data_IF_394536240626
#
_entry.id   IF_394536240626
#
_cell.length_a   1.000
_cell.length_b   1.000
_cell.length_c   1.000
_cell.angle_alpha   90.00
_cell.angle_beta   90.00
_cell.angle_gamma   90.00
#
_symmetry.space_group_name_H-M   'P 1'
#
loop_
_entity.id
_entity.type
_entity.pdbx_description
1 polymer ?
#
# COMPACT_ATOMS: atom_id res chain seq x y z
N UNK A 1 -31.02 27.09 -51.75
CA UNK A 1 -32.46 26.72 -51.73
C UNK A 1 -32.97 25.66 -50.25
N UNK A 2 -34.04 25.91 -49.95
CA UNK A 2 -34.49 25.86 -48.70
C UNK A 2 -36.03 24.10 -48.63
N UNK A 3 -35.64 23.42 -47.83
CA UNK A 3 -37.01 22.74 -47.18
C UNK A 3 -36.66 21.86 -46.24
N UNK A 4 -37.02 22.52 -44.47
CA UNK A 4 -38.03 22.18 -44.50
C UNK A 4 -38.76 21.15 -43.77
N UNK A 5 -38.28 21.23 -41.99
CA UNK A 5 -39.28 20.38 -41.11
C UNK A 5 -37.86 20.57 -39.94
N UNK A 6 -38.69 21.01 -38.62
CA UNK A 6 -39.94 21.19 -38.07
C UNK A 6 -39.87 20.45 -36.66
N UNK A 7 -39.28 21.15 -35.59
CA UNK A 7 -39.35 21.16 -34.29
C UNK A 7 -40.30 20.52 -33.21
N UNK A 8 -39.77 19.85 -32.54
CA UNK A 8 -41.15 19.91 -31.39
C UNK A 8 -39.93 19.15 -30.01
N UNK A 9 -40.24 20.29 -29.46
CA UNK A 9 -39.55 19.91 -27.79
C UNK A 9 -40.55 19.23 -26.77
N UNK A 10 -40.17 18.37 -25.90
CA UNK A 10 -40.95 18.35 -24.69
C UNK A 10 -40.03 18.58 -23.48
N UNK A 11 -39.86 19.17 -22.73
CA UNK A 11 -39.45 18.90 -21.27
C UNK A 11 -40.24 18.63 -20.30
N UNK A 12 -40.07 17.87 -19.98
CA UNK A 12 -40.86 17.70 -18.63
C UNK A 12 -40.15 17.61 -16.73
N UNK A 13 -40.87 18.65 -16.25
CA UNK A 13 -40.45 18.29 -14.82
C UNK A 13 -41.60 18.02 -13.82
N UNK A 14 -41.29 17.30 -12.81
CA UNK A 14 -41.49 17.86 -11.29
C UNK A 14 -41.71 16.42 -10.36
N UNK A 15 -41.14 17.16 -9.39
CA UNK A 15 -41.38 16.14 -7.95
C UNK A 15 -42.79 15.53 -7.42
N UNK A 16 -42.10 14.75 -6.25
CA UNK A 16 -42.35 13.70 -5.74
C UNK A 16 -44.10 13.57 -5.54
N UNK A 17 -45.07 12.15 -5.39
CA UNK A 17 -46.05 11.92 -4.72
C UNK A 17 -45.64 11.32 -2.84
N UNK A 18 -46.22 11.70 -2.35
CA UNK A 18 -46.27 11.26 -0.84
C UNK A 18 -47.79 10.69 -0.56
N UNK A 19 -47.92 10.48 0.79
CA UNK A 19 -49.04 9.51 0.87
C UNK A 19 -49.95 8.05 0.55
N UNK A 20 -50.39 7.01 1.08
CA UNK A 20 -50.77 6.85 2.12
C UNK A 20 -51.35 5.68 1.94
N UNK A 21 -51.69 4.73 3.30
CA UNK A 21 -51.01 4.31 4.68
C UNK A 21 -51.73 3.15 5.75
N UNK A 22 -50.75 2.62 6.24
CA UNK A 22 -51.65 1.47 6.50
C UNK A 22 -50.76 0.75 8.18
N UNK A 23 -51.69 0.97 9.00
CA UNK A 23 -51.25 0.72 10.26
C UNK A 23 -51.09 -0.96 10.67
N UNK A 24 -50.40 -1.45 11.52
CA UNK A 24 -51.10 -2.28 12.31
C UNK A 24 -50.18 -3.59 11.80
N UNK A 25 -49.57 -4.44 11.43
CA UNK A 25 -48.97 -5.71 12.40
C UNK A 25 -47.65 -5.87 12.97
N UNK A 26 -47.14 -5.52 14.53
CA UNK A 26 -45.98 -6.17 14.63
C UNK A 26 -45.62 -7.83 14.06
N UNK A 27 -44.92 -7.54 13.16
CA UNK A 27 -44.54 -9.34 13.39
C UNK A 27 -42.91 -8.89 13.86
N UNK A 28 -42.47 -9.29 14.87
CA UNK A 28 -41.25 -9.97 15.08
C UNK A 28 -40.47 -10.89 13.72
N UNK A 29 -39.80 -10.08 12.95
CA UNK A 29 -38.79 -10.57 12.26
C UNK A 29 -37.81 -11.43 12.86
N UNK A 30 -37.76 -12.84 13.29
CA UNK A 30 -37.20 -13.66 14.32
C UNK A 30 -36.13 -13.59 13.18
N UNK A 31 -34.95 -12.87 12.97
CA UNK A 31 -34.03 -13.18 12.59
C UNK A 31 -33.03 -14.32 12.75
N UNK A 32 -33.05 -15.50 11.85
CA UNK A 32 -32.73 -16.48 11.92
C UNK A 32 -30.95 -16.41 11.99
N UNK A 33 -30.62 -15.98 13.33
CA UNK A 33 -29.37 -16.19 13.79
C UNK A 33 -28.88 -17.71 13.06
N UNK A 34 -27.76 -17.57 12.22
CA UNK A 34 -27.06 -18.46 11.70
C UNK A 34 -26.76 -19.76 12.92
N UNK A 35 -27.15 -20.89 13.10
CA UNK A 35 -26.50 -21.29 14.45
C UNK A 35 -24.86 -21.70 13.84
N UNK A 36 -23.97 -21.23 14.53
CA UNK A 36 -22.24 -21.67 13.86
C UNK A 36 -22.30 -23.48 14.08
N UNK A 37 -22.31 -24.06 12.95
CA UNK A 37 -21.97 -25.64 13.09
C UNK A 37 -20.96 -25.63 13.56
N UNK A 38 -20.90 -26.10 15.15
CA UNK A 38 -19.41 -26.29 15.68
C UNK A 38 -19.18 -28.13 14.67
N UNK A 39 -18.37 -28.49 13.73
CA UNK A 39 -18.49 -29.52 13.18
C UNK A 39 -17.15 -29.88 13.87
N UNK A 40 -17.26 -31.38 14.59
CA UNK A 40 -16.45 -31.84 15.34
C UNK A 40 -14.95 -32.16 14.50
N UNK A 41 -14.00 -31.49 14.80
CA UNK A 41 -12.81 -32.05 14.41
C UNK A 41 -12.66 -33.78 13.92
N UNK A 42 -13.01 -34.05 12.54
CA UNK A 42 -12.94 -35.37 12.40
C UNK A 42 -11.31 -35.54 12.57
N UNK A 43 -11.10 -36.41 12.97
CA UNK A 43 -9.92 -36.99 13.43
C UNK A 43 -8.82 -37.11 11.86
N UNK A 44 -8.10 -36.14 11.78
CA UNK A 44 -7.15 -35.60 10.39
C UNK A 44 -5.87 -36.93 10.72
N UNK A 45 -5.47 -37.53 9.60
CA UNK A 45 -4.32 -38.45 9.97
C UNK A 45 -3.42 -37.75 10.70
N UNK A 46 -2.70 -38.52 11.67
CA UNK A 46 -1.32 -38.01 12.25
C UNK A 46 -0.63 -37.23 11.52
N UNK A 47 -0.38 -37.47 10.40
CA UNK A 47 0.59 -36.48 10.00
C UNK A 47 0.44 -34.79 9.56
N UNK A 48 -0.97 -34.58 10.28
CA UNK A 48 -1.49 -32.82 10.50
C UNK A 48 -0.80 -32.45 11.39
N UNK A 49 0.11 -33.48 12.49
CA UNK A 49 0.84 -32.89 14.06
C UNK A 49 2.33 -32.03 13.62
N UNK A 50 3.12 -32.74 12.88
CA UNK A 50 4.11 -32.35 12.38
C UNK A 50 4.22 -30.93 11.39
N UNK A 51 2.87 -30.81 10.93
CA UNK A 51 2.86 -29.65 10.32
C UNK A 51 1.93 -28.29 10.77
N UNK A 52 2.05 -28.19 11.89
CA UNK A 52 1.13 -27.68 13.14
C UNK A 52 2.33 -26.85 13.79
N UNK A 53 3.87 -27.40 13.95
CA UNK A 53 5.17 -26.97 14.52
C UNK A 53 6.16 -25.93 13.47
N UNK A 54 5.63 -26.18 12.53
CA UNK A 54 6.61 -25.54 11.83
C UNK A 54 6.01 -24.01 11.25
N UNK A 55 6.90 -22.68 11.60
CA UNK A 55 5.99 -21.56 10.75
C UNK A 55 5.62 -21.42 9.46
N UNK A 56 4.16 -20.69 9.36
CA UNK A 56 3.25 -20.44 8.39
C UNK A 56 4.20 -20.08 7.21
N UNK A 57 5.36 -19.50 7.07
CA UNK A 57 6.53 -18.71 6.51
C UNK A 57 7.00 -19.74 5.52
N UNK A 58 7.29 -20.60 6.45
CA UNK A 58 8.43 -21.56 6.25
C UNK A 58 8.12 -22.64 5.24
N UNK A 59 6.92 -23.25 5.08
CA UNK A 59 6.09 -24.18 4.60
C UNK A 59 4.78 -24.15 3.74
N UNK A 60 4.60 -24.63 2.96
CA UNK A 60 3.57 -24.67 1.87
C UNK A 60 2.61 -25.90 2.40
N UNK A 61 0.95 -25.42 2.77
CA UNK A 61 0.21 -26.56 2.82
C UNK A 61 0.07 -27.92 2.08
N UNK A 62 0.35 -29.17 2.69
CA UNK A 62 0.49 -30.30 1.42
C UNK A 62 -0.80 -30.39 0.51
N UNK A 63 -1.47 -30.55 0.95
CA UNK A 63 -3.04 -30.04 0.21
C UNK A 63 -3.01 -28.74 -0.95
N UNK A 64 -2.20 -28.28 -1.05
CA UNK A 64 -2.03 -26.84 -2.14
C UNK A 64 -0.91 -27.14 -3.09
N UNK A 65 -0.30 -28.33 -2.75
CA UNK A 65 1.05 -28.62 -3.32
C UNK A 65 0.18 -29.62 -4.70
N UNK A 66 1.20 -29.50 -6.23
CA UNK A 66 0.68 -30.55 -7.00
C UNK A 66 1.39 -31.51 -7.27
N UNK A 67 1.39 -32.74 -7.43
CA UNK A 67 2.20 -34.00 -6.99
C UNK A 67 3.70 -33.73 -8.32
N UNK A 68 3.06 -32.85 -9.09
CA UNK A 68 4.41 -33.03 -10.48
C UNK A 68 3.83 -31.80 -11.16
N UNK A 69 4.40 -30.96 -11.75
CA UNK A 69 4.66 -29.67 -12.53
C UNK A 69 3.81 -29.84 -13.72
N UNK A 70 3.06 -29.52 -14.03
CA UNK A 70 2.00 -29.36 -15.16
C UNK A 70 2.75 -28.31 -16.70
N UNK A 71 3.22 -27.25 -15.63
CA UNK A 71 3.92 -26.02 -16.90
C UNK A 71 5.29 -26.30 -16.94
N UNK A 72 5.83 -25.77 -18.66
CA UNK A 72 7.23 -26.16 -19.26
C UNK A 72 8.01 -25.47 -18.20
N UNK A 73 9.12 -25.66 -18.16
CA UNK A 73 9.98 -24.91 -17.23
C UNK A 73 10.30 -23.46 -17.61
N UNK A 74 10.24 -22.43 -16.61
CA UNK A 74 10.32 -20.98 -16.98
C UNK A 74 11.62 -20.76 -17.70
N UNK A 75 11.11 -19.69 -19.19
CA UNK A 75 12.99 -19.26 -19.81
C UNK A 75 12.89 -18.29 -18.95
N UNK A 76 14.41 -18.45 -18.68
CA UNK A 76 15.30 -17.76 -17.93
C UNK A 76 15.90 -17.83 -16.83
N UNK A 77 15.89 -19.62 -16.50
CA UNK A 77 16.71 -20.40 -15.51
C UNK A 77 15.91 -20.30 -13.91
N UNK A 78 16.52 -20.55 -12.69
CA UNK A 78 15.79 -21.00 -11.78
C UNK A 78 16.05 -19.59 -10.85
N UNK A 79 15.52 -18.90 -10.38
CA UNK A 79 15.26 -17.97 -9.21
C UNK A 79 15.23 -18.09 -7.71
N UNK A 80 16.57 -18.14 -6.92
CA UNK A 80 16.81 -18.21 -5.82
C UNK A 80 16.02 -17.59 -4.88
N UNK A 81 15.33 -17.97 -3.90
CA UNK A 81 14.74 -17.35 -2.77
C UNK A 81 15.37 -17.24 -1.69
N UNK A 82 15.14 -16.10 -0.47
CA UNK A 82 15.81 -16.39 0.75
C UNK A 82 15.26 -17.20 1.43
N UNK A 83 15.64 -17.81 2.04
CA UNK A 83 15.05 -19.10 3.13
C UNK A 83 15.99 -18.65 4.62
N UNK A 84 16.66 -17.78 4.70
CA UNK A 84 17.61 -17.49 5.91
C UNK A 84 17.16 -16.83 6.93
N UNK A 85 16.12 -16.65 8.39
CA UNK A 85 16.03 -15.69 8.99
C UNK A 85 16.66 -14.77 9.71
N UNK A 86 17.82 -15.23 9.75
CA UNK A 86 19.12 -13.99 9.98
C UNK A 86 19.48 -13.10 9.12
N UNK A 87 19.41 -13.15 7.68
CA UNK A 87 19.42 -12.40 6.33
C UNK A 87 18.19 -11.54 6.82
N UNK A 88 17.06 -11.67 6.63
CA UNK A 88 15.70 -11.31 6.82
C UNK A 88 15.93 -10.06 8.30
N UNK A 89 16.03 -10.61 9.37
CA UNK A 89 16.72 -9.74 10.65
C UNK A 89 17.65 -8.55 10.38
N UNK A 90 18.79 -9.22 9.41
CA UNK A 90 19.76 -7.91 8.88
C UNK A 90 19.74 -6.77 8.28
N UNK A 91 18.23 -7.37 7.33
CA UNK A 91 18.13 -6.05 6.83
C UNK A 91 16.88 -5.09 7.38
N UNK A 92 16.39 -6.00 8.32
CA UNK A 92 15.41 -4.89 9.61
C UNK A 92 16.06 -4.16 10.66
N UNK A 93 17.48 -4.73 10.88
CA UNK A 93 18.13 -3.90 11.39
C UNK A 93 19.15 -2.58 10.60
N UNK A 94 19.31 -3.00 9.26
CA UNK A 94 19.87 -2.01 8.07
C UNK A 94 18.70 -1.00 8.26
N UNK A 95 17.26 -0.93 7.86
CA UNK A 95 16.26 -0.52 7.72
C UNK A 95 16.08 0.58 8.60
N UNK A 96 15.41 -0.32 10.08
CA UNK A 96 14.95 0.59 11.46
C UNK A 96 15.70 0.63 12.40
N UNK A 97 17.05 0.80 12.15
CA UNK A 97 18.25 0.88 12.80
C UNK A 97 18.70 -0.51 14.38
N UNK A 98 19.45 -0.15 14.77
CA UNK A 98 19.65 -0.98 16.23
C UNK A 98 18.40 -1.50 16.87
N UNK A 99 17.77 -2.69 16.92
CA UNK A 99 16.95 -3.30 17.91
C UNK A 99 15.62 -3.84 16.00
N UNK A 100 15.88 -2.94 15.36
CA UNK A 100 15.11 -3.36 14.35
C UNK A 100 14.13 -4.87 14.36
N UNK A 101 15.07 -5.90 14.08
CA UNK A 101 14.79 -7.12 13.99
C UNK A 101 13.59 -7.23 15.24
N UNK A 102 13.55 -6.81 16.21
CA UNK A 102 12.59 -6.89 17.50
C UNK A 102 11.44 -6.14 17.10
N UNK A 103 11.17 -5.31 15.80
CA UNK A 103 10.38 -4.23 15.98
C UNK A 103 9.04 -5.16 15.97
N UNK A 104 9.25 -6.24 14.84
CA UNK A 104 8.00 -6.85 14.10
C UNK A 104 8.45 -8.33 14.51
N UNK A 105 7.28 -9.14 14.90
CA UNK A 105 7.10 -10.71 15.44
C UNK A 105 7.97 -10.96 14.01
N UNK A 106 8.23 -12.48 14.07
CA UNK A 106 8.89 -13.15 12.68
C UNK A 106 8.12 -13.48 11.88
N UNK A 107 6.63 -13.90 12.29
CA UNK A 107 5.78 -14.07 10.99
C UNK A 107 5.57 -13.01 10.44
N UNK A 108 5.37 -11.59 10.59
CA UNK A 108 4.78 -10.76 9.91
C UNK A 108 6.39 -10.35 9.60
N UNK A 109 7.32 -10.36 9.88
CA UNK A 109 8.50 -9.92 9.22
C UNK A 109 8.93 -10.63 8.17
N UNK A 110 8.28 -12.00 7.78
CA UNK A 110 8.21 -12.62 6.56
C UNK A 110 6.82 -12.21 5.99
N UNK A 111 5.90 -12.00 6.25
CA UNK A 111 4.70 -11.68 5.96
C UNK A 111 4.67 -10.86 5.02
N UNK A 112 5.32 -9.20 5.34
CA UNK A 112 5.88 -7.94 4.94
C UNK A 112 7.03 -7.96 4.02
N UNK A 113 7.10 -9.12 3.72
CA UNK A 113 8.58 -9.21 2.63
C UNK A 113 8.21 -10.35 1.46
N UNK A 114 7.38 -10.73 1.50
CA UNK A 114 6.65 -11.82 0.98
C UNK A 114 5.81 -10.94 -0.49
N UNK A 115 5.67 -11.05 -1.59
CA UNK A 115 5.03 -10.37 -2.56
C UNK A 115 4.38 -11.63 -3.37
N UNK A 116 3.13 -11.52 -3.43
CA UNK A 116 2.38 -12.30 -3.92
C UNK A 116 2.80 -13.01 -5.16
N UNK A 117 3.60 -13.37 -5.99
CA UNK A 117 3.83 -13.73 -7.33
C UNK A 117 4.66 -14.51 -6.63
N UNK A 118 5.66 -15.30 -5.03
CA UNK A 118 5.48 -16.39 -4.59
C UNK A 118 5.28 -17.15 -4.36
N UNK A 119 5.19 -18.42 -4.50
CA UNK A 119 4.05 -19.50 -4.30
C UNK A 119 3.09 -19.35 -4.80
N UNK A 120 2.74 -18.80 -5.82
CA UNK A 120 1.43 -18.37 -5.92
C UNK A 120 0.34 -17.90 -5.02
N UNK A 121 0.86 -16.73 -3.95
CA UNK A 121 0.28 -16.04 -3.02
C UNK A 121 -0.62 -17.56 -1.96
N UNK A 122 0.14 -18.81 -2.11
CA UNK A 122 -0.12 -20.10 -0.94
C UNK A 122 0.06 -20.01 0.22
N UNK A 123 1.28 -18.74 0.45
CA UNK A 123 1.99 -18.81 1.51
C UNK A 123 0.67 -17.11 2.02
N UNK A 124 1.39 -16.45 3.62
CA UNK A 124 0.87 -15.13 3.61
C UNK A 124 1.87 -13.88 2.43
N UNK A 125 1.08 -13.40 1.91
CA UNK A 125 1.40 -12.09 1.30
C UNK A 125 1.50 -11.05 1.39
N UNK A 126 1.79 -10.07 0.91
CA UNK A 126 1.64 -8.27 2.33
C UNK A 126 1.41 -7.18 1.27
N UNK A 127 0.32 -7.22 -0.09
CA UNK A 127 -0.84 -6.58 -0.75
C UNK A 127 -1.35 -5.71 0.53
N UNK A 128 -2.38 -6.67 1.70
CA UNK A 128 -2.44 -5.79 2.91
C UNK A 128 -2.33 -4.38 3.47
N UNK A 129 -0.82 -5.23 4.19
CA UNK A 129 0.42 -4.65 4.93
C UNK A 129 0.68 -2.95 3.74
N UNK A 130 0.72 -3.30 2.82
CA UNK A 130 1.12 -2.23 1.49
C UNK A 130 0.07 -1.45 1.07
N UNK A 131 -0.66 -1.66 1.07
CA UNK A 131 -2.08 -1.02 1.17
C UNK A 131 -2.13 0.26 1.90
N UNK A 132 -2.40 -0.60 3.50
CA UNK A 132 -2.00 0.45 4.56
C UNK A 132 -1.18 1.78 4.90
N UNK A 133 0.42 0.80 4.49
CA UNK A 133 1.82 1.36 4.75
C UNK A 133 1.76 2.42 3.29
N UNK A 134 1.17 2.00 2.46
CA UNK A 134 1.34 3.23 0.76
C UNK A 134 0.46 4.35 1.63
N UNK A 135 -0.65 4.61 2.32
CA UNK A 135 -1.51 5.58 2.94
C UNK A 135 -1.21 6.10 3.73
N UNK A 136 -0.16 5.45 4.64
CA UNK A 136 0.67 6.48 5.35
C UNK A 136 1.52 7.26 5.20
N UNK A 137 2.67 6.77 3.57
CA UNK A 137 3.41 7.47 2.94
C UNK A 137 2.82 8.30 2.35
N UNK A 138 1.98 8.32 1.43
CA UNK A 138 0.83 9.38 0.88
C UNK A 138 0.56 10.34 2.12
N UNK A 139 0.14 10.07 3.14
CA UNK A 139 -0.11 11.06 4.15
C UNK A 139 0.73 12.04 5.10
N UNK A 140 2.05 11.05 5.19
CA UNK A 140 3.63 12.10 5.76
C UNK A 140 3.79 12.54 4.28
N UNK A 141 3.77 12.44 3.26
CA UNK A 141 5.18 13.15 1.75
C UNK A 141 4.08 14.24 2.08
N UNK A 142 2.41 14.32 2.02
CA UNK A 142 1.73 15.51 2.17
C UNK A 142 1.80 16.49 3.12
N UNK A 143 1.97 16.12 4.14
CA UNK A 143 2.41 16.70 5.36
C UNK A 143 3.78 17.68 5.26
N UNK A 144 4.64 16.43 4.59
CA UNK A 144 6.04 16.79 4.47
C UNK A 144 6.23 17.97 3.36
N UNK A 145 5.20 17.90 2.29
CA UNK A 145 5.32 18.88 1.10
C UNK A 145 4.38 20.31 1.24
N UNK A 146 3.53 20.31 2.28
CA UNK A 146 2.93 21.26 2.69
C UNK A 146 3.79 21.97 3.93
N UNK A 147 4.87 21.52 4.76
CA UNK A 147 5.94 21.92 5.57
C UNK A 147 7.20 22.41 4.99
N UNK A 148 7.58 22.19 3.30
CA UNK A 148 8.63 22.23 2.95
C UNK A 148 8.23 24.07 2.99
N UNK A 149 9.83 24.51 2.60
CA UNK A 149 10.01 26.11 2.25
C UNK A 149 9.50 26.33 1.09
N UNK A 150 8.27 26.70 0.84
CA UNK A 150 7.84 27.47 -0.41
C UNK A 150 7.71 29.08 0.05
N UNK A 151 7.87 29.34 -1.27
CA UNK A 151 7.38 30.82 -1.34
C UNK A 151 5.92 31.58 -0.69
N UNK A 152 6.11 31.74 -0.01
CA UNK A 152 5.57 32.58 1.31
C UNK A 152 4.18 33.62 0.15
N UNK A 153 4.17 34.02 -1.15
CA UNK A 153 3.83 35.38 -2.07
C UNK A 153 2.86 34.65 -2.48
N UNK A 154 2.47 35.90 -3.32
CA UNK A 154 1.10 35.57 -4.75
C UNK A 154 2.22 34.38 -5.77
N UNK A 155 1.74 33.80 -6.10
CA UNK A 155 2.40 33.04 -7.30
C UNK A 155 3.01 33.85 -8.66
N UNK A 156 3.97 33.57 -8.73
CA UNK A 156 5.06 34.63 -9.74
C UNK A 156 5.00 34.03 -11.22
N UNK A 157 4.87 34.56 -12.00
CA UNK A 157 5.45 33.86 -13.26
C UNK A 157 7.28 33.99 -13.41
N UNK A 158 7.54 33.28 -14.13
CA UNK A 158 9.27 33.47 -14.45
C UNK A 158 10.22 35.21 -14.52
N UNK A 159 9.35 35.73 -14.91
CA UNK A 159 9.63 37.09 -14.94
C UNK A 159 9.49 37.94 -13.50
N UNK A 160 9.19 36.88 -12.62
CA UNK A 160 9.15 37.57 -10.91
C UNK A 160 7.80 38.43 -10.94
N UNK A 161 6.78 38.61 -11.98
CA UNK A 161 5.57 39.43 -11.78
C UNK A 161 4.23 38.64 -10.78
N UNK A 162 3.56 39.04 -10.25
CA UNK A 162 2.26 38.52 -9.54
C UNK A 162 1.19 37.51 -10.86
N UNK A 163 1.29 36.30 -10.81
CA UNK A 163 0.85 35.77 -11.95
C UNK A 163 -0.68 36.55 -11.57
N UNK A 164 -1.60 37.02 -12.76
CA UNK A 164 -2.79 37.67 -12.50
C UNK A 164 -3.64 36.30 -13.14
N UNK A 165 -4.98 36.37 -12.40
CA UNK A 165 -6.03 35.54 -12.39
C UNK A 165 -6.69 36.18 -13.67
N UNK A 166 -6.82 35.24 -14.72
CA UNK A 166 -7.85 35.17 -15.69
C UNK A 166 -9.15 36.25 -15.44
N UNK A 167 -9.51 36.57 -14.23
CA UNK A 167 -10.73 37.39 -13.41
C UNK A 167 -10.34 38.36 -12.84
N UNK A 168 -8.93 38.73 -12.93
CA UNK A 168 -8.13 39.67 -12.17
C UNK A 168 -8.49 39.41 -10.66
N UNK A 169 -8.95 38.58 -10.00
CA UNK A 169 -9.25 37.53 -8.92
C UNK A 169 -7.83 38.15 -7.98
N UNK A 170 -8.12 38.73 -6.44
CA UNK A 170 -7.02 37.95 -5.73
C UNK A 170 -7.37 37.11 -4.96
N UNK A 171 -6.71 36.15 -5.03
CA UNK A 171 -6.30 34.95 -3.85
C UNK A 171 -6.51 35.69 -2.48
N UNK A 172 -7.00 34.75 -1.34
CA UNK A 172 -6.88 35.01 -0.33
C UNK A 172 -5.74 34.41 1.15
N UNK A 173 -4.94 35.59 1.37
CA UNK A 173 -3.42 35.30 2.12
C UNK A 173 -4.02 34.88 3.59
N UNK A 174 -3.22 33.56 3.80
CA UNK A 174 -3.95 32.74 5.17
C UNK A 174 -2.39 32.12 5.79
N UNK A 175 -2.22 32.43 6.64
CA UNK A 175 -0.85 31.39 7.25
C UNK A 175 -1.14 29.70 7.13
N UNK A 176 -2.33 29.66 7.67
CA UNK A 176 -3.37 28.08 7.29
C UNK A 176 -3.11 27.73 5.60
N UNK A 177 -2.80 28.46 5.02
CA UNK A 177 -2.91 28.03 3.72
C UNK A 177 -1.68 28.02 2.63
N UNK A 178 -0.44 28.39 3.77
CA UNK A 178 0.81 28.46 3.49
C UNK A 178 1.02 26.98 3.09
N UNK A 179 2.17 27.06 2.09
CA UNK A 179 2.25 25.29 1.90
C UNK A 179 1.13 24.52 1.16
N UNK A 180 0.55 25.02 0.85
CA UNK A 180 -0.98 24.14 0.16
C UNK A 180 -0.58 23.80 -1.73
N UNK A 181 -0.10 25.39 -1.68
CA UNK A 181 0.33 25.38 -3.26
C UNK A 181 1.28 24.26 -3.92
N UNK A 182 1.99 23.65 -2.99
CA UNK A 182 3.11 22.60 -3.60
C UNK A 182 2.35 21.22 -3.19
N UNK A 183 0.99 20.96 -2.72
CA UNK A 183 0.36 19.71 -2.41
C UNK A 183 -0.32 20.00 -3.86
N UNK A 184 0.68 19.16 -4.50
CA UNK A 184 -0.17 18.73 -6.20
C UNK A 184 -0.02 17.16 -6.22
N UNK A 185 -0.60 16.48 -6.81
CA UNK A 185 -0.70 14.66 -7.40
C UNK A 185 0.50 14.56 -8.09
N UNK A 186 1.08 15.84 -8.81
CA UNK A 186 2.97 15.53 -9.35
C UNK A 186 3.68 15.66 -8.61
N UNK A 187 4.04 16.62 -7.57
CA UNK A 187 4.71 16.98 -6.48
C UNK A 187 4.97 15.52 -5.65
N UNK A 188 3.65 14.96 -5.49
CA UNK A 188 3.55 13.54 -4.79
C UNK A 188 4.24 12.50 -4.96
N UNK A 189 3.89 12.11 -6.21
CA UNK A 189 4.22 11.33 -7.42
C UNK A 189 5.94 11.39 -8.17
N UNK A 190 6.64 12.53 -7.82
CA UNK A 190 7.86 12.96 -8.01
C UNK A 190 8.14 12.45 -7.01
N UNK A 191 7.85 12.73 -5.60
CA UNK A 191 8.68 12.08 -4.70
C UNK A 191 8.64 10.97 -4.58
N UNK A 192 7.38 10.13 -4.43
CA UNK A 192 6.84 8.62 -4.39
C UNK A 192 7.42 8.19 -5.45
N UNK A 193 7.93 8.23 -6.38
CA UNK A 193 8.67 7.83 -7.60
C UNK A 193 9.13 6.15 -7.23
N UNK A 194 8.40 5.08 -8.31
CA UNK A 194 8.76 3.64 -7.94
C UNK A 194 10.16 3.60 -7.94
N UNK A 195 11.03 4.04 -8.78
CA UNK A 195 12.38 4.26 -9.44
C UNK A 195 13.39 4.27 -8.16
N UNK A 196 12.95 5.92 -7.34
CA UNK A 196 13.54 6.33 -6.10
C UNK A 196 13.23 5.10 -4.86
N UNK A 197 12.28 5.29 -4.83
CA UNK A 197 11.14 4.17 -3.71
C UNK A 197 12.21 2.75 -3.81
N UNK A 198 12.17 2.17 -4.82
CA UNK A 198 13.21 1.17 -5.24
C UNK A 198 14.62 1.15 -4.63
N UNK A 199 15.20 2.15 -5.07
CA UNK A 199 16.91 2.22 -5.09
C UNK A 199 16.73 2.25 -2.83
N UNK A 200 15.99 2.69 -2.63
CA UNK A 200 15.94 2.71 -0.99
C UNK A 200 15.92 1.80 -0.12
N UNK A 201 14.80 1.03 -1.00
CA UNK A 201 14.93 -0.50 -0.74
C UNK A 201 15.85 -1.44 -0.72
N UNK A 202 16.39 -0.71 -1.75
CA UNK A 202 17.97 -1.92 -2.80
C UNK A 202 19.48 -1.36 -0.95
N UNK A 203 19.08 0.03 -0.92
CA UNK A 203 20.32 0.40 -0.14
C UNK A 203 20.16 -0.35 1.01
N UNK A 204 18.93 -0.70 2.02
CA UNK A 204 18.76 -1.37 3.27
C UNK A 204 18.60 -3.37 2.58
N UNK A 205 18.61 -2.87 1.45
CA UNK A 205 18.80 -4.92 0.95
C UNK A 205 17.64 -5.67 0.99
N UNK A 206 16.67 -5.30 0.75
CA UNK A 206 15.30 -5.67 0.88
C UNK A 206 15.50 -6.69 -0.87
N UNK A 207 16.38 -6.24 -1.44
CA UNK A 207 16.42 -6.90 -3.21
C UNK A 207 16.81 -8.29 -2.65
N UNK A 208 18.02 -8.76 -1.79
CA UNK A 208 18.17 -9.93 -0.87
C UNK A 208 17.51 -10.50 -0.46
N UNK A 209 16.01 -10.19 0.39
CA UNK A 209 15.15 -10.93 1.42
C UNK A 209 14.08 -11.12 0.61
N UNK A 210 13.86 -9.90 -0.14
CA UNK A 210 12.52 -10.37 -0.71
C UNK A 210 11.96 -11.48 -1.37
N UNK A 211 10.95 -12.09 -1.17
CA UNK A 211 10.01 -13.04 -1.62
C UNK A 211 9.24 -13.17 -2.59
N UNK A 212 10.10 -13.65 -4.32
CA UNK A 212 9.08 -13.33 -4.89
C UNK A 212 9.11 -13.38 -6.53
N UNK A 213 8.63 -14.06 -7.44
CA UNK A 213 9.05 -15.13 -8.44
C UNK A 213 8.99 -14.02 -9.52
N UNK A 214 9.80 -13.68 -9.96
CA UNK A 214 10.44 -13.07 -11.74
C UNK A 214 9.81 -13.36 -12.40
N UNK A 215 8.85 -12.94 -13.87
CA UNK A 215 8.52 -12.69 -15.27
C UNK A 215 9.91 -13.93 -15.94
N UNK A 216 10.63 -13.22 -15.28
CA UNK A 216 11.86 -13.60 -16.15
C UNK A 216 13.46 -13.54 -15.38
N UNK A 217 13.77 -14.47 -14.82
CA UNK A 217 14.90 -14.29 -13.77
C UNK A 217 16.42 -13.99 -14.22
N UNK A 218 16.63 -13.76 -16.00
CA UNK A 218 17.46 -13.10 -16.81
C UNK A 218 17.30 -11.70 -17.01
N UNK A 219 16.35 -11.19 -16.50
CA UNK A 219 15.61 -9.87 -16.66
C UNK A 219 15.19 -9.31 -15.55
N UNK A 220 15.79 -9.36 -14.23
CA UNK A 220 14.92 -8.90 -13.09
C UNK A 220 14.28 -7.52 -12.75
N UNK A 221 14.90 -5.89 -13.87
CA UNK A 221 14.16 -5.00 -13.31
C UNK A 221 13.05 -5.02 -14.64
N UNK A 222 13.08 -5.21 -16.06
CA UNK A 222 12.08 -5.73 -17.05
C UNK A 222 11.05 -6.79 -16.48
N UNK A 223 11.38 -7.72 -14.91
CA UNK A 223 10.05 -8.37 -14.52
C UNK A 223 9.44 -7.73 -13.18
N UNK A 224 9.49 -6.16 -12.92
CA UNK A 224 8.97 -5.53 -12.33
C UNK A 224 9.53 -5.70 -11.00
N UNK A 225 11.16 -5.53 -10.71
CA UNK A 225 11.66 -5.68 -9.82
C UNK A 225 11.30 -4.68 -8.42
N UNK A 226 11.48 -3.29 -9.39
CA UNK A 226 10.42 -2.36 -8.28
C UNK A 226 9.98 -2.00 -7.99
N UNK A 227 8.97 -2.39 -8.41
CA UNK A 227 7.65 -2.24 -7.67
C UNK A 227 6.98 -3.56 -6.51
N UNK A 228 8.23 -4.42 -6.35
CA UNK A 228 7.82 -5.28 -5.78
C UNK A 228 9.14 -5.17 -4.44
N UNK A 229 9.75 -4.08 -4.65
CA UNK A 229 10.82 -3.80 -3.63
C UNK A 229 9.90 -2.53 -3.06
N UNK A 230 9.29 -1.40 -3.81
CA UNK A 230 8.32 -0.53 -3.66
C UNK A 230 7.62 -1.39 -2.70
N UNK A 231 6.82 -2.03 -2.99
CA UNK A 231 5.62 -2.61 -1.84
C UNK A 231 6.09 -3.46 -0.87
N UNK A 232 7.48 -3.67 -1.05
CA UNK A 232 7.63 -4.72 0.26
C UNK A 232 8.23 -3.52 1.39
N UNK A 233 8.78 -2.48 0.78
CA UNK A 233 9.13 -1.09 1.97
C UNK A 233 7.57 -0.63 2.13
N UNK A 234 6.16 -0.19 1.58
CA UNK A 234 5.31 -0.06 2.01
C UNK A 234 4.76 -0.81 3.18
N UNK A 235 4.88 -2.49 3.01
CA UNK A 235 4.17 -3.21 3.72
C UNK A 235 4.81 -3.51 5.04
N UNK A 236 6.05 -3.18 5.43
CA UNK A 236 6.78 -3.07 6.47
C UNK A 236 6.24 -2.10 7.46
N UNK A 237 6.05 -0.65 6.73
CA UNK A 237 5.27 0.86 7.24
C UNK A 237 4.16 0.23 7.53
N UNK A 238 3.28 -0.48 7.08
CA UNK A 238 1.68 -0.90 7.40
C UNK A 238 2.48 -1.82 8.53
N UNK A 239 3.49 -2.70 8.68
CA UNK A 239 3.31 -4.01 9.84
C UNK A 239 3.74 -3.26 10.98
N UNK A 240 4.18 -2.08 11.04
CA UNK A 240 4.74 -1.24 12.22
C UNK A 240 3.60 0.00 12.72
N UNK A 241 2.84 0.00 11.78
CA UNK A 241 1.94 0.58 11.80
C UNK A 241 0.87 -0.44 12.70
N UNK A 242 0.87 -1.58 12.18
CA UNK A 242 -0.39 -2.37 13.13
C UNK A 242 -0.10 -2.72 14.41
N UNK A 243 1.64 -3.30 14.38
CA UNK A 243 2.13 -3.68 15.62
C UNK A 243 2.47 -2.83 16.90
N UNK A 244 3.03 -1.49 15.94
CA UNK A 244 3.57 -0.83 17.29
C UNK A 244 2.65 0.52 17.39
N UNK A 245 1.55 0.99 16.07
CA UNK A 245 1.00 2.20 16.21
C UNK A 245 1.55 3.05 14.85
N UNK A 246 0.33 4.44 15.04
CA UNK A 246 0.46 4.88 13.81
C UNK A 246 2.11 6.25 14.18
N UNK A 247 1.93 6.56 15.26
CA UNK A 247 3.36 7.08 15.49
C UNK A 247 4.78 6.54 15.33
N UNK A 248 4.86 5.49 15.81
CA UNK A 248 6.38 5.06 15.21
C UNK A 248 6.04 4.75 13.82
N UNK A 249 5.07 4.16 13.11
CA UNK A 249 4.74 4.34 11.67
C UNK A 249 5.49 5.44 11.47
N UNK A 250 4.80 6.81 11.37
CA UNK A 250 5.06 7.95 11.11
C UNK A 250 6.94 8.32 11.48
N UNK A 251 7.21 7.86 12.33
CA UNK A 251 8.63 8.15 13.01
C UNK A 251 9.44 7.18 11.94
N UNK A 252 9.12 6.31 11.43
CA UNK A 252 9.91 5.46 10.41
C UNK A 252 9.76 6.19 9.04
N UNK A 253 8.64 6.58 9.18
CA UNK A 253 8.99 6.75 6.91
C UNK A 253 9.47 8.26 6.64
N UNK A 254 9.14 9.35 7.77
CA UNK A 254 9.96 10.64 8.24
C UNK A 254 11.57 10.37 7.98
N UNK A 255 12.04 9.52 9.08
CA UNK A 255 13.39 9.12 9.45
C UNK A 255 14.40 8.38 7.74
N UNK A 256 13.21 7.15 7.73
CA UNK A 256 13.90 5.98 6.60
C UNK A 256 13.52 6.09 5.10
N UNK A 257 12.22 6.77 5.30
CA UNK A 257 11.74 7.52 3.85
C UNK A 257 11.98 8.67 3.41
N UNK A 258 11.70 9.81 4.00
CA UNK A 258 11.04 10.81 3.78
C UNK A 258 12.94 11.46 3.43
N UNK A 259 13.46 11.37 4.93
CA UNK A 259 14.89 11.79 4.71
C UNK A 259 16.26 11.73 3.90
N UNK A 260 15.62 10.20 3.61
CA UNK A 260 16.58 9.78 2.28
C UNK A 260 15.92 10.42 0.95
N UNK A 261 15.07 11.14 1.04
CA UNK A 261 14.26 11.65 -0.47
C UNK A 261 14.80 13.35 -0.10
N UNK A 262 15.15 13.74 0.82
CA UNK A 262 15.64 15.42 0.88
C UNK A 262 14.81 16.15 1.76
N UNK A 263 13.77 15.47 2.65
CA UNK A 263 13.20 16.04 3.86
C UNK A 263 14.11 15.96 5.19
N UNK A 264 13.69 17.25 5.69
CA UNK A 264 14.13 17.61 6.58
C UNK A 264 12.80 18.06 7.95
N UNK A 265 13.42 17.10 8.69
CA UNK A 265 12.50 17.22 9.96
C UNK A 265 12.72 17.45 10.93
N UNK A 266 12.19 18.57 12.40
CA UNK A 266 12.91 18.06 13.33
C UNK A 266 12.27 17.27 14.28
N UNK A 267 13.21 16.48 14.87
CA UNK A 267 12.68 14.97 15.61
C UNK A 267 12.43 15.53 17.04
N UNK A 268 12.59 16.68 17.49
CA UNK A 268 12.40 16.91 19.39
C UNK A 268 11.24 18.10 19.19
N UNK A 269 10.20 17.06 18.94
CA UNK A 269 9.23 18.22 18.91
C UNK A 269 7.74 17.40 19.46
#
# INVERSE_FOLDING_TARGET
>A
MASKRATRSLLSSAAPSLRCSHASRAALVRTSACAFSTTTPSQAPEFETESADRPRWQQTPPRMQAPFRIRPAAKGGVFKVNEDPKRLDDAYVRMLGPGGDKVLDDEVKWLAVTHKSFDHGRRGFNDRLAYLGRRIVELQTSQALVNSPQAKAWPREPTGEPKVDNFGRRPFLHPALDGLAGLTNEAEQTVLDKTRLAQIAERYGLDKVTRWTPKRADNLLGSGQESVLMTSLYAIVGAVAMERGGEEANKVVQNKILTPLGFTFNVDA
#
